data_IF_253893083014
#
_entry.id   IF_253893083014
#
_cell.length_a   1.000
_cell.length_b   1.000
_cell.length_c   1.000
_cell.angle_alpha   90.00
_cell.angle_beta   90.00
_cell.angle_gamma   90.00
#
_symmetry.space_group_name_H-M   'P 1'
#
loop_
_entity.id
_entity.type
_entity.pdbx_description
1 polymer ?
#
# COMPACT_ATOMS: atom_id res chain seq x y z
N UNK A 1 -0.67 17.77 38.15
CA UNK A 1 0.27 18.23 36.44
C UNK A 1 -0.86 16.69 35.77
N UNK A 2 -1.43 16.77 35.53
CA UNK A 2 -2.33 15.72 34.53
C UNK A 2 -1.23 15.41 33.59
N UNK A 3 -0.72 14.42 33.52
CA UNK A 3 0.12 13.85 32.09
C UNK A 3 -1.00 12.66 31.68
N UNK A 4 -1.76 14.14 31.01
CA UNK A 4 -2.67 14.00 29.47
C UNK A 4 -1.53 13.11 28.21
N UNK A 5 -1.23 11.84 28.37
CA UNK A 5 -0.70 11.38 27.25
C UNK A 5 -1.75 10.71 26.61
N UNK A 6 -1.96 11.47 25.20
CA UNK A 6 -2.83 11.30 23.98
C UNK A 6 -3.10 9.00 24.15
N UNK A 7 -4.06 9.07 24.42
CA UNK A 7 -4.19 7.48 24.35
C UNK A 7 -3.88 7.51 22.50
N UNK A 8 -3.01 6.96 21.74
CA UNK A 8 -2.87 6.89 20.52
C UNK A 8 -4.15 5.54 20.42
N UNK A 9 -5.11 5.67 19.66
CA UNK A 9 -5.86 4.69 19.46
C UNK A 9 -5.65 4.19 18.29
N UNK A 10 -5.82 2.66 19.00
CA UNK A 10 -5.33 1.58 17.72
C UNK A 10 -5.70 1.52 16.49
N UNK A 11 -6.76 2.10 16.17
CA UNK A 11 -7.98 2.16 15.32
C UNK A 11 -7.17 3.36 14.20
N UNK A 12 -7.01 4.43 14.63
CA UNK A 12 -5.90 5.50 14.18
C UNK A 12 -4.60 4.73 13.42
N UNK A 13 -3.51 4.07 14.32
CA UNK A 13 -2.86 3.34 13.53
C UNK A 13 -3.01 2.33 12.88
N UNK A 14 -4.20 1.84 12.61
CA UNK A 14 -4.52 0.55 11.76
C UNK A 14 -4.59 1.66 10.14
N UNK A 15 -5.70 2.69 10.67
CA UNK A 15 -5.78 3.60 9.62
C UNK A 15 -4.48 4.47 8.60
N UNK A 16 -3.74 4.38 9.79
CA UNK A 16 -2.33 5.12 9.10
C UNK A 16 -1.62 3.77 8.25
N UNK A 17 -1.37 2.79 8.79
CA UNK A 17 -0.78 1.84 8.25
C UNK A 17 -1.44 1.51 6.81
N UNK A 18 -2.69 1.65 6.76
CA UNK A 18 -3.85 1.46 5.30
C UNK A 18 -3.29 2.41 4.12
N UNK A 19 -3.29 3.53 4.71
CA UNK A 19 -2.67 4.59 4.43
C UNK A 19 -0.92 4.41 3.58
N UNK A 20 -0.41 3.71 4.61
CA UNK A 20 0.84 3.55 4.21
C UNK A 20 1.00 2.53 2.92
N UNK A 21 0.67 1.76 3.09
CA UNK A 21 0.37 0.38 2.12
C UNK A 21 -0.33 0.94 1.29
N UNK A 22 -1.32 1.37 1.10
CA UNK A 22 -1.68 2.45 -0.58
C UNK A 22 -0.25 3.18 -1.31
N UNK A 23 0.36 3.56 -0.24
CA UNK A 23 1.32 4.62 -1.08
C UNK A 23 2.25 3.80 -1.27
N UNK A 24 3.29 2.45 -0.59
CA UNK A 24 4.28 1.31 -1.13
C UNK A 24 3.22 0.83 -2.32
N UNK A 25 1.87 0.51 -2.65
CA UNK A 25 1.63 0.06 -4.15
C UNK A 25 1.62 0.95 -5.24
N UNK A 26 0.85 2.59 -5.28
CA UNK A 26 1.47 3.38 -5.83
C UNK A 26 2.29 3.65 -6.13
N UNK A 27 3.40 3.63 -5.34
CA UNK A 27 5.25 3.70 -5.52
C UNK A 27 5.78 2.53 -6.61
N UNK A 28 5.19 1.23 -6.07
CA UNK A 28 5.47 0.03 -6.65
C UNK A 28 5.22 0.10 -8.34
N UNK A 29 4.02 0.46 -8.47
CA UNK A 29 3.62 0.39 -9.99
C UNK A 29 3.90 1.75 -10.74
N UNK A 30 4.31 2.94 -9.80
CA UNK A 30 4.67 3.96 -10.51
C UNK A 30 6.59 3.76 -10.89
N UNK A 31 7.06 3.09 -10.24
CA UNK A 31 8.79 2.50 -10.62
C UNK A 31 8.53 1.69 -11.99
N UNK A 32 7.47 0.71 -11.48
CA UNK A 32 8.09 -0.46 -12.47
C UNK A 32 7.21 0.36 -14.42
N UNK A 33 6.15 1.15 -14.34
CA UNK A 33 6.34 2.03 -15.52
C UNK A 33 7.07 2.88 -15.54
N UNK A 34 7.76 3.69 -15.08
CA UNK A 34 9.00 4.60 -15.11
C UNK A 34 10.36 3.79 -15.52
N UNK A 35 10.30 2.49 -14.91
CA UNK A 35 11.62 1.40 -15.41
C UNK A 35 11.16 0.61 -16.54
N UNK A 36 10.45 0.73 -17.32
CA UNK A 36 9.70 0.23 -18.15
C UNK A 36 9.81 1.33 -19.59
N UNK A 37 9.89 2.89 -19.24
CA UNK A 37 9.90 3.63 -20.44
C UNK A 37 11.35 4.06 -20.54
N UNK A 38 12.40 3.97 -19.52
CA UNK A 38 13.22 4.34 -19.30
C UNK A 38 14.24 2.98 -20.35
N UNK A 39 13.79 1.58 -19.90
CA UNK A 39 14.61 0.83 -20.80
C UNK A 39 13.89 0.61 -22.21
N UNK A 40 12.89 1.18 -22.44
CA UNK A 40 12.26 1.62 -23.77
C UNK A 40 13.11 2.68 -24.76
N UNK A 41 13.45 3.46 -23.94
CA UNK A 41 13.95 4.92 -24.43
C UNK A 41 15.70 4.34 -24.58
N UNK A 42 16.49 3.25 -23.81
CA UNK A 42 17.56 2.32 -23.87
C UNK A 42 17.91 2.05 -25.21
N UNK A 43 16.48 0.95 -25.72
CA UNK A 43 17.12 0.08 -26.20
C UNK A 43 16.64 1.25 -27.71
N UNK A 44 15.78 2.20 -27.84
CA UNK A 44 15.47 3.30 -28.55
C UNK A 44 16.91 4.25 -28.98
N UNK A 45 17.37 4.19 -28.09
CA UNK A 45 18.86 4.79 -28.53
C UNK A 45 19.75 3.77 -28.98
N UNK A 46 19.97 2.91 -28.51
CA UNK A 46 20.98 1.77 -28.89
C UNK A 46 20.51 1.32 -30.35
N UNK A 47 19.36 1.69 -31.00
CA UNK A 47 19.29 1.08 -32.06
C UNK A 47 19.99 1.58 -32.88
N UNK A 48 20.07 2.96 -32.83
CA UNK A 48 20.37 4.13 -33.73
C UNK A 48 21.99 4.65 -33.82
N UNK A 49 22.68 3.36 -32.63
CA UNK A 49 24.24 3.47 -32.69
C UNK A 49 24.50 2.44 -33.87
N UNK A 50 25.98 3.35 -33.89
CA UNK A 50 26.69 2.08 -34.87
C UNK A 50 27.27 1.01 -33.98
N UNK A 51 27.76 0.96 -32.86
CA UNK A 51 28.32 -0.19 -32.06
C UNK A 51 27.44 -1.60 -31.67
N UNK A 52 27.23 -2.62 -32.67
CA UNK A 52 26.93 -3.48 -32.32
C UNK A 52 26.69 -4.38 -31.37
N UNK A 53 27.80 -4.59 -30.64
CA UNK A 53 28.30 -5.00 -29.14
C UNK A 53 26.96 -3.88 -28.27
N UNK A 54 27.56 -2.94 -28.70
CA UNK A 54 26.35 -2.50 -27.53
C UNK A 54 24.90 -2.59 -27.58
N UNK A 55 24.15 -2.91 -29.06
CA UNK A 55 23.10 -2.99 -29.07
C UNK A 55 22.60 -4.16 -28.66
N UNK A 56 23.83 -5.11 -28.78
CA UNK A 56 23.25 -6.89 -28.31
C UNK A 56 22.98 -6.71 -26.90
N UNK A 57 24.03 -6.04 -26.30
CA UNK A 57 24.02 -5.81 -24.33
C UNK A 57 23.24 -5.00 -23.98
N UNK A 58 22.18 -3.86 -24.81
CA UNK A 58 21.27 -3.08 -24.19
C UNK A 58 19.70 -4.02 -24.33
N UNK A 59 19.86 -4.72 -25.56
CA UNK A 59 18.84 -5.63 -26.37
C UNK A 59 18.32 -6.95 -24.86
N UNK A 60 19.96 -7.39 -24.54
CA UNK A 60 19.77 -8.26 -23.73
C UNK A 60 19.08 -8.09 -21.76
N UNK A 61 19.79 -6.58 -21.65
CA UNK A 61 19.31 -6.05 -20.65
C UNK A 61 17.72 -5.39 -20.53
N UNK A 62 17.20 -5.22 -21.84
CA UNK A 62 16.04 -5.12 -22.23
C UNK A 62 15.05 -6.08 -21.39
N UNK A 63 15.41 -7.73 -22.25
CA UNK A 63 14.72 -8.49 -21.70
C UNK A 63 14.84 -8.68 -20.05
N UNK A 64 15.90 -8.63 -19.63
CA UNK A 64 16.14 -8.79 -17.90
C UNK A 64 14.98 -7.55 -17.61
N UNK A 65 15.05 -6.31 -17.87
CA UNK A 65 14.10 -5.46 -17.29
C UNK A 65 12.83 -6.05 -17.29
N UNK A 66 12.62 -6.40 -18.32
CA UNK A 66 10.52 -7.01 -19.33
C UNK A 66 10.37 -8.35 -18.11
N UNK A 67 11.29 -9.14 -17.77
CA UNK A 67 11.05 -9.85 -16.69
C UNK A 67 11.14 -9.38 -15.60
N UNK A 68 11.99 -8.36 -14.98
CA UNK A 68 11.76 -7.53 -13.67
C UNK A 68 10.61 -7.17 -13.48
N UNK A 69 9.89 -6.63 -14.23
CA UNK A 69 8.79 -5.58 -14.55
C UNK A 69 7.09 -6.52 -13.99
N UNK A 70 7.43 -7.29 -14.32
CA UNK A 70 6.44 -8.42 -14.56
C UNK A 70 6.92 -9.07 -13.07
N UNK A 71 7.62 -9.33 -11.84
CA UNK A 71 7.85 -9.81 -10.74
C UNK A 71 7.56 -8.02 -10.22
N UNK A 72 7.41 -7.37 -10.26
CA UNK A 72 7.13 -6.18 -9.90
C UNK A 72 6.07 -5.50 -9.49
N UNK A 73 5.18 -5.53 -10.93
CA UNK A 73 3.81 -5.41 -11.15
C UNK A 73 2.97 -6.84 -10.09
N UNK A 74 3.21 -8.00 -10.42
CA UNK A 74 2.96 -8.79 -9.15
C UNK A 74 3.13 -8.62 -7.36
N UNK A 75 4.20 -7.88 -7.08
CA UNK A 75 4.46 -7.59 -5.81
C UNK A 75 3.83 -6.42 -5.58
N UNK A 76 3.30 -5.41 -6.63
CA UNK A 76 2.43 -4.38 -6.11
C UNK A 76 0.88 -4.65 -6.27
N UNK A 77 0.44 -6.03 -6.80
CA UNK A 77 -0.64 -6.24 -7.06
C UNK A 77 -0.88 -7.05 -5.21
N UNK A 78 0.26 -8.00 -4.87
CA UNK A 78 0.31 -8.68 -3.16
C UNK A 78 0.25 -7.41 -2.32
N UNK A 79 0.54 -6.39 -2.20
CA UNK A 79 0.81 -5.19 -2.02
C UNK A 79 -0.98 -4.71 -1.75
N UNK A 80 -1.48 -4.62 -3.19
CA UNK A 80 -3.17 -4.12 -3.02
C UNK A 80 -3.59 -4.94 -2.37
N UNK A 81 -3.44 -6.11 -2.15
CA UNK A 81 -4.36 -7.16 -1.79
C UNK A 81 -4.37 -7.12 -0.34
N UNK A 82 -2.96 -6.65 0.63
CA UNK A 82 -2.55 -6.70 1.61
C UNK A 82 -3.34 -5.45 2.65
N UNK A 83 -3.22 -4.14 1.49
CA UNK A 83 -4.20 -3.23 2.01
C UNK A 83 -5.55 -3.35 1.86
N UNK A 84 -6.54 -4.15 0.81
CA UNK A 84 -7.47 -4.28 1.35
C UNK A 84 -8.14 -5.43 2.54
N UNK A 85 -7.47 -5.92 2.84
CA UNK A 85 -7.80 -6.67 3.59
C UNK A 85 -7.37 -6.20 5.60
N UNK A 86 -6.55 -4.73 5.18
CA UNK A 86 -6.43 -4.17 6.61
C UNK A 86 -7.57 -3.03 6.21
N UNK A 87 -8.22 -2.69 5.24
CA UNK A 87 -9.41 -1.86 5.16
C UNK A 87 -10.28 -2.71 6.16
N UNK A 88 -10.46 -3.74 5.56
CA UNK A 88 -11.66 -5.03 6.14
C UNK A 88 -11.54 -4.74 7.89
N UNK A 89 -10.47 -4.97 8.07
CA UNK A 89 -10.02 -5.04 9.32
C UNK A 89 -10.46 -4.01 10.06
N UNK A 90 -9.93 -2.72 9.39
CA UNK A 90 -10.34 -1.70 9.84
C UNK A 90 -12.14 -1.21 10.18
N UNK A 91 -12.63 -1.62 8.83
CA UNK A 91 -13.80 -1.72 8.89
C UNK A 91 -14.52 -2.29 9.90
N UNK A 92 -14.55 -3.47 10.30
CA UNK A 92 -14.91 -4.51 11.50
C UNK A 92 -14.70 -4.27 12.78
N UNK A 93 -13.44 -3.15 13.11
CA UNK A 93 -12.79 -2.32 14.18
C UNK A 93 -14.22 -1.30 14.64
N UNK A 94 -13.96 -0.15 13.75
CA UNK A 94 -15.33 0.83 13.56
C UNK A 94 -16.85 0.35 14.31
N UNK A 95 -17.21 -1.27 13.60
CA UNK A 95 -18.38 -1.73 13.60
C UNK A 95 -18.77 -1.90 15.50
N UNK A 96 -17.61 -2.84 15.48
CA UNK A 96 -17.57 -3.46 17.10
C UNK A 96 -17.15 -2.36 18.01
N UNK A 97 -16.55 -0.93 18.25
CA UNK A 97 -16.83 0.00 18.74
C UNK A 97 -18.30 0.80 18.96
N UNK A 98 -18.48 0.82 17.51
CA UNK A 98 -20.26 1.63 17.47
C UNK A 98 -21.06 0.68 18.63
N UNK A 99 -21.10 -0.47 18.67
CA UNK A 99 -21.47 -1.95 19.43
C UNK A 99 -21.08 -2.06 20.25
N UNK A 100 -20.05 -1.89 20.90
CA UNK A 100 -19.59 -1.66 22.67
C UNK A 100 -20.19 -0.29 22.97
N UNK A 101 -19.96 0.97 22.39
CA UNK A 101 -20.89 2.14 23.00
C UNK A 101 -22.06 2.01 22.91
N UNK A 102 -22.78 1.25 21.98
CA UNK A 102 -24.17 1.35 22.40
C UNK A 102 -24.41 0.57 23.57
N UNK A 103 -23.87 -0.89 23.61
CA UNK A 103 -24.33 -1.77 24.81
C UNK A 103 -23.97 -0.80 26.42
N UNK A 104 -22.42 0.48 26.34
CA UNK A 104 -21.97 0.94 27.41
C UNK A 104 -23.73 2.28 27.64
N UNK A 105 -24.03 2.76 26.63
CA UNK A 105 -25.02 3.52 27.13
C UNK A 105 -26.39 2.94 27.72
N UNK A 106 -26.46 1.87 26.74
CA UNK A 106 -27.79 1.16 27.40
C UNK A 106 -27.44 0.76 28.57
N UNK A 107 -26.56 0.16 29.48
CA UNK A 107 -26.33 -0.05 30.42
C UNK A 107 -26.10 0.69 31.39
N UNK A 108 -25.51 2.00 31.40
CA UNK A 108 -25.42 2.94 32.13
C UNK A 108 -26.65 3.87 32.69
N UNK A 109 -27.55 3.77 31.14
CA UNK A 109 -29.32 4.38 31.66
C UNK A 109 -29.76 4.09 32.54
N UNK A 110 -29.47 2.37 32.34
CA UNK A 110 -30.12 1.18 33.14
C UNK A 110 -30.39 1.80 34.39
N UNK A 111 -28.91 1.82 35.03
CA UNK A 111 -28.55 2.09 36.39
C UNK A 111 -28.78 3.09 36.97
N UNK A 112 -29.59 4.21 35.92
CA UNK A 112 -29.31 5.70 36.22
C UNK A 112 -31.22 5.55 36.62
N UNK A 113 -31.62 4.51 36.11
CA UNK A 113 -33.47 4.42 36.29
C UNK A 113 -33.75 3.61 37.75
N UNK A 114 -32.60 2.98 37.87
CA UNK A 114 -32.84 2.14 39.55
C UNK A 114 -32.29 2.61 40.17
N UNK A 115 -31.66 4.26 40.24
CA UNK A 115 -31.52 4.86 41.43
C UNK A 115 -32.63 6.41 41.28
#
# INVERSE_FOLDING_TARGET
MNNNKKEVSTFNLLDFAVSKEKRVYDCLLETAIERRNASLALMQWAKVDSNTALKDTISSLYEINKMWSVVQIELANETKLFQFDLKNILKVEAELEAIQNQIKDHTEKKNVQLL
#
